data_IF_199462684103
#
_entry.id   IF_199462684103
#
_cell.length_a   1.000
_cell.length_b   1.000
_cell.length_c   1.000
_cell.angle_alpha   90.00
_cell.angle_beta   90.00
_cell.angle_gamma   90.00
#
_symmetry.space_group_name_H-M   'P 1'
#
loop_
_entity.id
_entity.type
_entity.pdbx_description
1 polymer ?
#
# COMPACT_ATOMS: atom_id res chain seq x y z
N UNK A 1 -26.02 -12.74 -0.88
CA UNK A 1 -25.32 -12.87 -2.10
C UNK A 1 -23.38 -12.33 -1.70
N UNK A 2 -22.68 -13.26 -1.65
CA UNK A 2 -21.05 -13.01 -1.45
C UNK A 2 -20.87 -12.10 -2.26
N UNK A 3 -19.94 -11.07 -1.88
CA UNK A 3 -19.56 -9.95 -2.92
C UNK A 3 -17.76 -9.89 -2.86
N UNK A 4 -17.21 -10.31 -3.71
CA UNK A 4 -15.87 -10.53 -3.74
C UNK A 4 -15.33 -8.50 -4.30
N UNK A 5 -14.60 -8.27 -3.55
CA UNK A 5 -14.02 -6.63 -3.51
C UNK A 5 -12.74 -6.93 -3.36
N UNK A 6 -11.72 -6.35 -5.02
CA UNK A 6 -10.64 -5.76 -4.84
C UNK A 6 -9.93 -4.31 -4.13
N UNK A 7 -8.61 -4.18 -3.65
CA UNK A 7 -8.28 -3.28 -2.74
C UNK A 7 -7.03 -3.22 -2.98
N UNK A 8 -6.40 -2.01 -3.07
CA UNK A 8 -5.06 -2.24 -3.24
C UNK A 8 -4.07 -1.65 -1.81
N UNK A 9 -3.15 -2.15 -1.47
CA UNK A 9 -2.84 -1.57 -0.10
C UNK A 9 -1.20 -1.50 -0.72
N UNK A 10 -0.59 -0.60 0.13
CA UNK A 10 1.03 -0.38 -0.29
C UNK A 10 1.48 -0.34 1.41
N UNK A 11 2.82 -1.41 1.41
CA UNK A 11 3.65 -1.56 2.49
C UNK A 11 4.51 -0.41 2.13
N UNK A 12 4.60 0.76 3.49
CA UNK A 12 5.03 1.45 3.42
C UNK A 12 7.10 1.56 3.22
N UNK A 13 7.99 2.51 2.96
CA UNK A 13 8.96 2.14 3.15
C UNK A 13 9.26 2.06 4.51
N UNK A 14 9.17 2.60 5.64
CA UNK A 14 9.54 2.02 6.90
C UNK A 14 9.38 0.60 7.03
N UNK A 15 8.28 0.30 6.79
CA UNK A 15 8.10 -1.23 7.24
C UNK A 15 8.82 -2.00 6.55
N UNK A 16 9.07 -1.97 4.73
CA UNK A 16 10.43 -2.91 4.29
C UNK A 16 11.63 -2.61 4.96
N UNK A 17 12.29 -1.54 5.28
CA UNK A 17 13.22 -1.83 6.10
C UNK A 17 13.38 -2.40 7.29
N UNK A 18 12.44 -2.43 7.93
CA UNK A 18 12.35 -3.40 9.09
C UNK A 18 11.83 -4.22 9.12
N UNK A 19 11.90 -5.14 7.92
CA UNK A 19 11.84 -6.35 6.94
C UNK A 19 10.12 -7.12 7.69
N UNK A 20 9.52 -6.24 7.60
CA UNK A 20 8.11 -6.45 8.48
C UNK A 20 6.92 -6.71 6.78
N UNK A 21 7.62 -6.23 5.66
CA UNK A 21 6.48 -7.54 4.69
C UNK A 21 6.27 -8.88 4.60
N UNK A 22 7.42 -9.50 5.11
CA UNK A 22 6.37 -10.95 5.05
C UNK A 22 5.68 -11.15 6.40
N UNK A 23 5.33 -10.34 7.49
CA UNK A 23 4.55 -10.32 8.31
C UNK A 23 3.26 -9.75 8.09
N UNK A 24 3.24 -8.49 7.35
CA UNK A 24 2.06 -7.74 6.73
C UNK A 24 1.53 -8.72 5.88
N UNK A 25 2.12 -9.60 4.85
CA UNK A 25 1.39 -10.54 3.87
C UNK A 25 0.96 -11.66 4.93
N UNK A 26 1.40 -12.06 6.16
CA UNK A 26 0.93 -13.56 6.60
C UNK A 26 -0.15 -13.10 7.06
N UNK A 27 -0.58 -11.80 7.69
CA UNK A 27 -1.46 -11.19 8.23
C UNK A 27 -2.98 -11.17 7.20
N UNK A 28 -2.42 -10.50 5.70
CA UNK A 28 -3.64 -10.71 4.94
C UNK A 28 -4.23 -12.12 4.97
N UNK A 29 -3.12 -12.78 4.61
CA UNK A 29 -3.60 -14.22 4.18
C UNK A 29 -4.39 -14.68 5.61
N UNK A 30 -4.13 -14.62 6.65
CA UNK A 30 -4.38 -14.69 7.91
C UNK A 30 -5.79 -14.41 7.93
N UNK A 31 -6.30 -13.28 7.44
CA UNK A 31 -7.72 -13.13 7.54
C UNK A 31 -8.58 -13.17 6.41
N UNK A 32 -8.07 -13.86 5.68
CA UNK A 32 -9.12 -14.52 3.93
C UNK A 32 -8.54 -13.64 2.85
N UNK A 33 -7.47 -13.15 3.10
CA UNK A 33 -7.30 -12.05 1.53
C UNK A 33 -6.76 -12.87 1.01
N UNK A 34 -6.73 -12.75 -0.49
CA UNK A 34 -6.24 -13.38 -1.32
C UNK A 34 -5.42 -12.39 -1.97
N UNK A 35 -3.89 -12.71 -2.25
CA UNK A 35 -2.98 -11.52 -3.17
C UNK A 35 -3.25 -11.88 -4.42
N UNK A 36 -3.59 -10.99 -5.44
CA UNK A 36 -3.55 -11.12 -6.81
C UNK A 36 -2.58 -10.87 -7.43
N UNK A 37 -1.54 -9.33 -7.37
CA UNK A 37 -0.41 -8.88 -7.30
C UNK A 37 0.71 -8.74 -6.37
N UNK A 38 1.90 -8.41 -6.29
CA UNK A 38 2.61 -8.02 -5.13
C UNK A 38 3.91 -7.41 -6.54
N UNK A 39 3.72 -6.42 -6.11
CA UNK A 39 5.03 -5.70 -6.54
C UNK A 39 6.02 -4.70 -6.04
N UNK A 40 7.52 -5.04 -5.40
CA UNK A 40 8.29 -3.87 -5.07
C UNK A 40 8.54 -2.92 -6.17
N UNK A 41 9.00 -1.93 -5.59
CA UNK A 41 9.19 -0.67 -6.25
C UNK A 41 9.79 0.60 -5.60
N UNK A 42 10.58 1.56 -6.39
CA UNK A 42 10.92 2.73 -5.94
C UNK A 42 10.25 3.74 -6.65
N UNK A 43 9.66 4.51 -5.96
CA UNK A 43 8.76 5.88 -6.53
C UNK A 43 9.61 7.19 -6.32
N UNK A 44 9.63 7.79 -7.39
CA UNK A 44 9.87 9.58 -7.46
C UNK A 44 9.43 9.79 -6.40
N UNK A 45 10.00 11.05 -5.87
CA UNK A 45 9.30 12.40 -5.20
C UNK A 45 7.83 12.82 -6.30
N UNK A 46 8.30 13.17 -7.41
CA UNK A 46 7.12 13.25 -8.44
C UNK A 46 5.69 12.95 -8.59
N UNK A 47 6.52 11.34 -8.64
CA UNK A 47 5.33 10.27 -8.79
C UNK A 47 4.41 9.97 -7.72
N UNK A 48 5.34 10.51 -6.17
CA UNK A 48 4.25 9.86 -5.06
C UNK A 48 3.61 11.43 -5.18
N UNK A 49 4.01 12.63 -5.59
CA UNK A 49 3.34 13.89 -5.59
C UNK A 49 1.94 13.23 -6.56
N UNK A 50 2.15 12.95 -7.84
CA UNK A 50 0.98 12.47 -8.47
C UNK A 50 0.03 11.54 -7.97
N UNK A 51 0.61 10.32 -7.19
CA UNK A 51 -0.26 9.26 -6.50
C UNK A 51 -0.83 9.91 -5.41
N UNK A 52 -0.65 11.28 -5.04
CA UNK A 52 -1.55 11.77 -3.65
C UNK A 52 -1.61 12.87 -3.83
N UNK A 53 -2.09 13.34 -5.10
CA UNK A 53 -2.39 14.85 -5.58
C UNK A 53 -3.31 15.35 -5.02
N UNK A 54 -4.56 14.53 -4.35
CA UNK A 54 -5.45 14.70 -3.85
C UNK A 54 -5.80 15.57 -2.52
N UNK A 55 -4.25 15.20 -2.29
CA UNK A 55 -3.88 15.80 -0.89
C UNK A 55 -3.02 16.93 -0.86
N UNK A 56 -2.73 17.40 -2.27
CA UNK A 56 -2.11 18.31 -2.59
C UNK A 56 -2.58 19.78 -2.16
N UNK A 57 -1.69 20.68 -0.99
CA UNK A 57 -1.89 21.59 -0.56
C UNK A 57 -2.01 21.50 1.01
N UNK A 58 -2.20 20.32 1.15
CA UNK A 58 -2.55 19.96 2.98
C UNK A 58 -1.22 20.02 3.62
N UNK A 59 -0.78 20.59 4.81
CA UNK A 59 0.27 20.92 5.66
C UNK A 59 1.27 19.63 5.55
N UNK A 60 0.38 18.10 5.22
CA UNK A 60 1.51 17.19 5.86
C UNK A 60 2.01 16.65 4.31
N UNK A 61 1.48 17.13 2.75
CA UNK A 61 2.03 16.90 1.95
C UNK A 61 3.24 16.39 1.78
N UNK A 62 4.01 17.54 2.02
CA UNK A 62 5.75 17.44 1.47
C UNK A 62 6.12 16.30 2.23
N UNK A 63 5.70 16.11 3.38
CA UNK A 63 5.99 15.49 4.33
C UNK A 63 6.02 13.61 3.56
N UNK A 64 4.61 13.68 3.44
CA UNK A 64 4.38 12.25 2.94
C UNK A 64 4.75 11.83 1.67
N UNK A 65 4.61 12.93 0.66
CA UNK A 65 5.62 12.19 -0.50
C UNK A 65 6.86 12.28 -0.41
N UNK A 66 7.86 12.75 0.67
CA UNK A 66 8.95 12.83 0.87
C UNK A 66 9.05 11.45 1.91
N UNK A 67 8.73 11.07 2.60
CA UNK A 67 8.81 9.53 3.00
C UNK A 67 8.27 8.44 2.22
N UNK A 68 7.14 8.62 0.95
CA UNK A 68 6.99 7.51 -0.02
C UNK A 68 7.83 7.11 -0.94
N UNK A 69 8.82 8.23 -0.76
CA UNK A 69 9.78 7.93 -2.00
C UNK A 69 11.11 8.07 -1.57
N UNK A 70 11.15 7.83 -0.33
CA UNK A 70 12.72 7.59 0.63
C UNK A 70 13.47 6.49 0.43
N UNK A 71 12.10 5.33 -0.26
CA UNK A 71 13.00 3.80 -0.45
C UNK A 71 11.98 3.06 -0.93
N UNK A 72 12.36 1.61 -1.24
CA UNK A 72 11.28 0.54 -1.96
C UNK A 72 10.19 0.29 -1.18
N UNK A 73 8.85 0.21 -1.66
CA UNK A 73 7.50 0.31 -1.39
C UNK A 73 6.96 -1.65 -1.78
N UNK A 74 6.15 -1.96 -1.03
CA UNK A 74 5.25 -3.18 -1.93
C UNK A 74 3.96 -2.59 -2.28
N UNK A 75 3.31 -2.65 -3.59
CA UNK A 75 2.14 -2.44 -3.87
C UNK A 75 1.47 -3.86 -4.27
N UNK A 76 0.67 -3.76 -3.00
CA UNK A 76 -0.54 -5.49 -3.17
C UNK A 76 -1.95 -5.29 -3.97
N UNK A 77 -2.13 -5.75 -4.73
CA UNK A 77 -3.65 -5.88 -5.29
C UNK A 77 -4.34 -6.92 -4.21
N UNK A 78 -5.20 -7.13 -3.38
CA UNK A 78 -6.16 -7.55 -2.51
C UNK A 78 -7.22 -8.17 -3.14
N UNK A 79 -7.93 -9.40 -2.51
CA UNK A 79 -9.46 -9.17 -3.64
C UNK A 79 -9.80 -10.23 -1.60
N UNK A 80 -11.16 -10.43 -1.35
CA UNK A 80 -11.76 -10.88 -0.30
C UNK A 80 -13.15 -10.54 0.23
N UNK A 81 -13.91 -11.15 0.34
CA UNK A 81 -14.98 -11.16 -0.29
C UNK A 81 -15.36 -10.05 1.25
N UNK A 82 -15.75 -8.89 0.82
CA UNK A 82 -16.32 -7.65 1.43
C UNK A 82 -15.07 -6.84 1.92
N UNK A 83 -14.30 -7.09 1.43
CA UNK A 83 -12.94 -6.26 1.74
C UNK A 83 -12.73 -4.83 2.14
N UNK A 84 -13.32 -4.32 1.66
CA UNK A 84 -13.48 -2.84 2.01
C UNK A 84 -13.95 -2.60 3.42
N UNK A 85 -15.12 -3.42 3.46
CA UNK A 85 -15.89 -3.57 5.13
C UNK A 85 -15.27 -4.11 5.95
N UNK A 86 -13.98 -4.57 6.05
CA UNK A 86 -13.37 -5.37 6.43
C UNK A 86 -11.76 -4.57 6.83
#
# INVERSE_FOLDING_TARGET
MKTLQRTLTIVKPDAVRRHAVGDIIEQFEKNGFQILCMKMLEISKHQAEQFYAVHAGRPFFTSLTDFMSSGPIVALALEKENAIAD
#
